data_IF_082563876261
#
_entry.id   IF_082563876261
#
_cell.length_a   1.000
_cell.length_b   1.000
_cell.length_c   1.000
_cell.angle_alpha   90.00
_cell.angle_beta   90.00
_cell.angle_gamma   90.00
#
_symmetry.space_group_name_H-M   'P 1'
#
loop_
_entity.id
_entity.type
_entity.pdbx_description
1 polymer ?
#
# COMPACT_ATOMS: atom_id res chain seq x y z
N UNK A 1 22.70 25.62 52.23
CA UNK A 1 22.58 24.14 51.64
C UNK A 1 21.21 23.58 51.44
N UNK A 2 20.74 23.44 50.02
CA UNK A 2 19.89 22.91 49.82
C UNK A 2 18.22 23.24 50.01
N UNK A 3 16.92 23.29 49.88
CA UNK A 3 15.96 23.18 49.38
C UNK A 3 15.40 22.08 48.57
N UNK A 4 14.56 21.45 48.73
CA UNK A 4 13.91 20.83 48.20
C UNK A 4 12.32 21.17 47.59
N UNK A 5 11.91 21.25 46.59
CA UNK A 5 10.58 21.52 45.65
C UNK A 5 10.24 20.25 44.86
N UNK A 6 9.08 19.71 45.56
CA UNK A 6 8.49 18.36 45.19
C UNK A 6 7.30 18.66 43.56
N UNK A 7 7.71 17.66 42.27
CA UNK A 7 7.16 17.63 41.32
C UNK A 7 5.79 18.18 41.57
N UNK A 8 5.59 19.19 39.87
CA UNK A 8 4.75 18.70 38.81
C UNK A 8 4.50 18.24 37.87
N UNK A 9 4.03 16.65 38.13
CA UNK A 9 4.02 15.98 36.64
C UNK A 9 2.59 16.48 35.72
N UNK A 10 3.77 17.13 34.72
CA UNK A 10 2.64 17.21 33.72
C UNK A 10 2.35 15.89 32.59
N UNK A 11 0.69 15.14 32.78
CA UNK A 11 0.67 14.35 31.86
C UNK A 11 0.93 14.57 30.39
N UNK A 12 1.96 14.56 29.35
CA UNK A 12 2.00 14.60 28.19
C UNK A 12 0.95 13.80 27.74
N UNK A 13 0.39 14.42 26.84
CA UNK A 13 -1.26 14.11 26.03
C UNK A 13 0.21 12.62 24.97
N UNK A 14 -1.01 11.76 24.52
CA UNK A 14 -0.02 10.58 23.60
C UNK A 14 -0.29 11.53 22.27
N UNK A 15 0.78 12.24 21.83
CA UNK A 15 1.03 12.27 20.32
C UNK A 15 0.79 11.15 19.25
N UNK A 16 -0.05 10.96 19.00
CA UNK A 16 -0.55 9.98 17.96
C UNK A 16 0.17 10.20 16.76
N UNK A 17 1.69 9.63 16.59
CA UNK A 17 2.72 9.50 15.77
C UNK A 17 1.98 8.92 14.60
N UNK A 18 1.68 9.83 13.67
CA UNK A 18 1.62 9.38 12.17
C UNK A 18 2.92 8.58 11.43
N UNK A 19 3.27 7.59 12.01
CA UNK A 19 4.11 7.36 11.14
C UNK A 19 3.86 7.18 9.45
N UNK A 20 4.36 8.56 9.23
CA UNK A 20 3.95 8.34 7.58
C UNK A 20 5.40 7.57 7.48
N UNK A 21 4.81 6.49 6.89
CA UNK A 21 5.61 5.77 5.85
C UNK A 21 6.39 5.90 4.88
N UNK A 22 6.86 6.77 4.77
CA UNK A 22 7.86 7.38 3.59
C UNK A 22 8.79 5.91 3.10
N UNK A 23 8.45 5.56 1.95
CA UNK A 23 8.86 4.92 1.12
C UNK A 23 9.64 6.28 0.13
N UNK A 24 10.69 5.72 -0.23
CA UNK A 24 12.20 6.41 -0.74
C UNK A 24 11.25 6.74 -2.36
N UNK A 25 11.16 8.03 -2.98
CA UNK A 25 10.46 8.51 -3.91
C UNK A 25 11.37 8.20 -5.41
N UNK A 26 11.79 6.98 -5.59
CA UNK A 26 12.32 6.62 -6.68
C UNK A 26 11.84 7.47 -8.12
N UNK A 27 12.70 7.99 -8.79
CA UNK A 27 12.43 8.71 -9.97
C UNK A 27 11.47 7.93 -10.91
N UNK A 28 11.38 6.84 -10.74
CA UNK A 28 10.89 5.11 -11.25
C UNK A 28 10.00 5.20 -10.35
N UNK A 29 8.87 5.54 -9.40
CA UNK A 29 7.65 5.11 -8.55
C UNK A 29 6.59 4.90 -9.17
N UNK A 30 6.37 3.36 -9.59
CA UNK A 30 5.24 3.48 -10.17
C UNK A 30 4.04 2.95 -9.11
N UNK A 31 2.77 4.32 -8.80
CA UNK A 31 2.08 4.11 -7.51
C UNK A 31 0.80 3.57 -7.78
N UNK A 32 0.42 2.41 -6.31
CA UNK A 32 -0.16 1.74 -7.00
C UNK A 32 -1.46 1.66 -7.77
N UNK A 33 -1.91 3.09 -7.73
CA UNK A 33 -2.83 3.86 -8.03
C UNK A 33 -2.44 4.22 -9.80
N UNK A 34 -1.38 3.85 -10.35
CA UNK A 34 -0.86 3.74 -11.83
C UNK A 34 -0.96 2.09 -12.18
N UNK A 35 -0.60 1.40 -11.57
CA UNK A 35 -0.52 0.11 -11.38
C UNK A 35 -1.99 -0.77 -11.88
N UNK A 36 -2.96 -0.36 -11.02
CA UNK A 36 -4.68 -0.79 -10.95
C UNK A 36 -4.86 -0.13 -12.15
N UNK A 37 -4.29 1.30 -13.13
CA UNK A 37 -4.86 1.73 -13.90
C UNK A 37 -4.40 0.82 -15.72
N UNK A 38 -2.97 0.60 -15.31
CA UNK A 38 -2.26 -0.27 -15.74
C UNK A 38 -2.71 -1.29 -15.85
N UNK A 39 -3.41 -1.80 -15.22
CA UNK A 39 -4.43 -3.36 -14.86
C UNK A 39 -5.44 -3.20 -15.76
N UNK A 40 -6.35 -1.86 -15.85
CA UNK A 40 -7.34 -1.40 -16.36
C UNK A 40 -8.32 -1.93 -15.55
N UNK A 41 -8.41 -1.75 -14.24
CA UNK A 41 -9.05 -1.33 -13.44
C UNK A 41 -9.96 -0.25 -12.77
N UNK A 42 -10.93 0.06 -12.80
CA UNK A 42 -11.36 0.89 -12.81
C UNK A 42 -11.22 1.41 -11.49
N UNK A 43 -11.49 2.72 -11.21
CA UNK A 43 -12.08 3.39 -10.09
C UNK A 43 -13.46 2.94 -9.47
N UNK A 44 -13.70 2.81 -10.30
CA UNK A 44 -15.55 2.04 -10.17
C UNK A 44 -15.84 0.47 -9.25
N UNK A 45 -14.26 0.03 -10.00
CA UNK A 45 -14.54 -1.51 -8.99
C UNK A 45 -14.32 -1.02 -7.28
N UNK A 46 -15.37 -0.92 -6.85
CA UNK A 46 -15.60 -1.14 -5.75
C UNK A 46 -14.98 -2.20 -4.69
N UNK A 47 -15.37 -2.85 -5.26
CA UNK A 47 -15.27 -4.54 -4.60
C UNK A 47 -13.41 -4.57 -4.92
N UNK A 48 -12.91 -4.62 -5.86
CA UNK A 48 -11.49 -5.11 -5.28
C UNK A 48 -10.54 -4.18 -4.85
N UNK A 49 -11.33 -2.23 -5.27
CA UNK A 49 -10.40 -1.71 -4.37
C UNK A 49 -10.67 -1.32 -2.61
N UNK A 50 -11.95 -1.82 -2.17
CA UNK A 50 -12.06 -2.63 -1.15
C UNK A 50 -11.32 -3.88 -0.31
N UNK A 51 -11.43 -4.44 -1.50
CA UNK A 51 -10.16 -5.64 -0.86
C UNK A 51 -8.78 -5.15 -0.47
N UNK A 52 -8.15 -4.42 -1.42
CA UNK A 52 -7.02 -4.10 -1.27
C UNK A 52 -7.04 -3.03 -0.56
N UNK A 53 -7.77 -2.42 0.29
CA UNK A 53 -7.78 -1.23 1.06
C UNK A 53 -7.75 -2.13 2.30
N UNK A 54 -8.79 -3.66 2.69
CA UNK A 54 -9.19 -4.34 3.81
C UNK A 54 -7.88 -5.17 4.42
N UNK A 55 -6.92 -5.52 2.95
CA UNK A 55 -5.98 -6.41 3.16
C UNK A 55 -4.39 -5.71 2.90
N UNK A 56 -5.20 -4.31 2.91
CA UNK A 56 -3.34 -3.38 2.72
C UNK A 56 -2.28 -3.68 1.60
N UNK A 57 -2.90 -3.40 0.43
CA UNK A 57 -2.37 -3.88 -0.07
C UNK A 57 -2.03 -2.79 -1.30
N UNK A 58 -0.99 -1.70 -0.23
CA UNK A 58 -0.43 -0.67 -0.53
C UNK A 58 0.51 -0.61 -1.40
N UNK A 59 1.32 -1.39 -2.42
CA UNK A 59 2.30 -1.52 -3.31
C UNK A 59 2.09 -2.41 -4.11
N UNK A 60 2.08 -1.77 -5.16
CA UNK A 60 2.08 -3.28 -6.31
C UNK A 60 2.96 -4.26 -6.73
N UNK A 61 4.10 -4.10 -6.16
CA UNK A 61 5.22 -5.20 -6.32
C UNK A 61 4.61 -6.53 -5.23
N UNK A 62 3.72 -6.32 -4.23
CA UNK A 62 2.67 -7.18 -3.84
C UNK A 62 2.97 -8.38 -4.69
N UNK A 63 2.08 -8.00 -6.01
CA UNK A 63 1.43 -8.61 -6.84
C UNK A 63 2.31 -9.71 -7.42
N UNK A 64 3.82 -9.41 -7.64
CA UNK A 64 5.10 -10.17 -8.03
C UNK A 64 4.78 -11.96 -7.48
N UNK A 65 4.38 -11.64 -6.02
CA UNK A 65 4.42 -13.03 -4.99
C UNK A 65 3.45 -13.67 -4.58
N UNK A 66 2.22 -12.72 -4.99
CA UNK A 66 1.41 -13.17 -4.76
C UNK A 66 0.43 -14.10 -5.62
N UNK A 67 -0.60 -15.58 -5.23
CA UNK A 67 -0.65 -15.61 -6.39
C UNK A 67 -2.20 -15.80 -6.62
N UNK A 68 -2.69 -16.08 -7.74
CA UNK A 68 -3.83 -15.40 -8.35
C UNK A 68 -4.87 -16.18 -7.16
N UNK A 69 -5.11 -17.80 -6.69
CA UNK A 69 -5.34 -18.40 -5.70
C UNK A 69 -5.63 -17.63 -4.74
N UNK A 70 -4.46 -16.70 -4.12
CA UNK A 70 -4.34 -16.21 -2.84
C UNK A 70 -5.38 -14.70 -3.34
N UNK A 71 -5.47 -14.31 -4.13
CA UNK A 71 -5.90 -13.03 -4.54
C UNK A 71 -7.40 -12.96 -4.42
N UNK A 72 -8.15 -14.46 -4.68
CA UNK A 72 -9.20 -14.70 -4.31
C UNK A 72 -10.12 -15.21 -3.11
N UNK A 73 -8.80 -15.82 -2.36
CA UNK A 73 -9.29 -15.35 -0.80
C UNK A 73 -9.41 -14.11 -0.27
N UNK A 74 -8.80 -12.99 -0.74
CA UNK A 74 -8.34 -11.84 -0.17
C UNK A 74 -10.05 -11.18 -1.05
N UNK A 75 -11.05 -11.90 -1.91
CA UNK A 75 -12.41 -11.22 -2.15
C UNK A 75 -11.96 -10.59 -3.54
N UNK A 76 -10.84 -10.65 -3.94
CA UNK A 76 -10.95 -10.31 -5.13
C UNK A 76 -11.59 -10.82 -6.58
N UNK A 77 -12.32 -10.41 -7.76
CA UNK A 77 -12.73 -11.68 -8.78
C UNK A 77 -11.64 -12.10 -9.46
N UNK A 78 -12.05 -13.52 -9.65
CA UNK A 78 -10.70 -14.09 -10.59
C UNK A 78 -10.24 -13.19 -11.83
N UNK A 79 -10.53 -13.10 -13.09
CA UNK A 79 -10.28 -11.84 -13.82
C UNK A 79 -9.73 -10.49 -13.70
N UNK A 80 -9.88 -10.00 -12.67
CA UNK A 80 -9.22 -9.55 -11.84
C UNK A 80 -8.05 -10.12 -11.58
N UNK A 81 -7.94 -10.84 -10.46
CA UNK A 81 -6.66 -11.35 -9.97
C UNK A 81 -5.68 -11.78 -11.53
N UNK A 82 -6.33 -12.43 -11.94
CA UNK A 82 -5.39 -12.31 -13.48
C UNK A 82 -4.91 -11.28 -14.07
N UNK A 83 -5.88 -9.96 -14.18
CA UNK A 83 -5.46 -8.78 -14.71
C UNK A 83 -4.26 -8.29 -13.55
N UNK A 84 -4.30 -8.34 -12.03
CA UNK A 84 -3.60 -8.06 -11.47
C UNK A 84 -2.08 -8.67 -11.76
N UNK A 85 -2.22 -10.08 -11.94
CA UNK A 85 -1.00 -10.72 -12.10
C UNK A 85 -0.49 -10.47 -13.24
N UNK A 86 -1.14 -10.23 -14.66
CA UNK A 86 -0.34 -10.45 -15.70
C UNK A 86 0.17 -8.46 -15.80
N UNK A 87 -0.53 -7.60 -15.12
CA UNK A 87 0.46 -6.31 -14.97
C UNK A 87 1.14 -6.29 -14.93
N UNK A 88 2.06 -7.38 -13.54
CA UNK A 88 3.48 -6.88 -13.07
C UNK A 88 4.61 -7.21 -13.97
N UNK A 89 4.14 -7.88 -15.15
CA UNK A 89 5.52 -7.86 -16.52
C UNK A 89 5.21 -6.40 -16.94
N UNK A 90 4.49 -5.74 -17.15
CA UNK A 90 4.10 -4.63 -18.25
C UNK A 90 4.74 -3.32 -17.27
N UNK A 91 4.28 -3.75 -15.52
CA UNK A 91 4.67 -2.72 -14.49
C UNK A 91 6.35 -2.76 -14.49
N UNK A 92 6.88 -3.85 -14.97
CA UNK A 92 8.51 -4.14 -14.71
C UNK A 92 9.07 -3.57 -15.83
N UNK A 93 8.72 -3.87 -17.14
CA UNK A 93 9.09 -3.10 -18.44
C UNK A 93 9.35 -1.49 -18.16
N UNK A 94 8.03 -0.71 -18.12
CA UNK A 94 8.13 0.57 -17.82
C UNK A 94 8.77 1.20 -17.06
N UNK A 95 9.12 0.29 -16.03
CA UNK A 95 10.10 0.41 -14.77
C UNK A 95 12.23 0.26 -15.13
N UNK A 96 12.09 -0.17 -16.32
CA UNK A 96 13.45 -0.83 -16.99
C UNK A 96 13.40 0.07 -18.23
N UNK A 97 12.87 0.92 -18.50
CA UNK A 97 13.19 1.51 -20.16
C UNK A 97 13.45 2.89 -19.80
N UNK A 98 14.12 3.60 -18.88
CA UNK A 98 14.68 4.69 -18.00
C UNK A 98 16.07 4.25 -17.83
#
# INVERSE_FOLDING_TARGET
MTRWVIGLFNPAKPEAREVKLQFPPSDGDLTMEAYLNLCHIQPGDTQTHAAIERHSLYHWSIFKTTSIRRLCKLGIRYGLAVLLKGGVHEAMKRLHQD
#
